data_IF_926288154698
#
_entry.id   IF_926288154698
#
_cell.length_a   1.000
_cell.length_b   1.000
_cell.length_c   1.000
_cell.angle_alpha   90.00
_cell.angle_beta   90.00
_cell.angle_gamma   90.00
#
_symmetry.space_group_name_H-M   'P 1'
#
loop_
_entity.id
_entity.type
_entity.pdbx_description
1 polymer ?
#
# COMPACT_ATOMS: atom_id res chain seq x y z
N UNK A 1 7.64 9.61 21.68
CA UNK A 1 8.70 9.97 20.67
C UNK A 1 8.55 10.92 19.79
N UNK A 2 9.17 10.90 18.89
CA UNK A 2 9.03 11.95 17.42
C UNK A 2 8.40 11.11 16.64
N UNK A 3 7.29 11.39 15.84
CA UNK A 3 6.44 10.73 14.70
C UNK A 3 7.91 10.56 14.02
N UNK A 4 8.87 11.76 13.45
CA UNK A 4 10.05 11.84 12.83
C UNK A 4 10.60 10.34 12.68
N UNK A 5 10.42 9.40 13.54
CA UNK A 5 11.88 8.50 13.84
C UNK A 5 10.80 7.20 12.99
N UNK A 6 9.64 7.45 12.38
CA UNK A 6 8.84 6.40 12.08
C UNK A 6 9.05 6.19 10.26
N UNK A 7 9.00 5.06 9.70
CA UNK A 7 9.14 5.38 8.63
C UNK A 7 8.01 5.01 7.43
N UNK A 8 8.40 5.88 6.58
CA UNK A 8 6.91 6.11 5.07
C UNK A 8 7.25 4.61 4.37
N UNK A 9 6.43 3.90 4.42
CA UNK A 9 6.60 2.46 3.82
C UNK A 9 6.41 2.71 2.15
N UNK A 10 7.02 2.60 1.60
CA UNK A 10 7.02 2.65 0.22
C UNK A 10 6.71 1.12 -0.58
N UNK A 11 5.21 0.71 -0.58
CA UNK A 11 5.16 -0.52 -1.10
C UNK A 11 5.29 -1.12 -2.88
N UNK A 12 5.98 -2.01 -3.26
CA UNK A 12 5.91 -2.06 -4.87
C UNK A 12 5.75 -3.51 -4.91
N UNK A 13 4.94 -3.89 -5.67
CA UNK A 13 4.68 -5.26 -5.92
C UNK A 13 4.56 -5.09 -7.52
N UNK A 14 4.91 -6.54 -8.16
CA UNK A 14 5.05 -6.67 -9.65
C UNK A 14 4.94 -8.49 -9.99
N UNK A 15 3.52 -8.75 -10.12
CA UNK A 15 2.95 -9.80 -10.33
C UNK A 15 3.14 -10.85 -12.00
N UNK A 16 2.96 -12.12 -11.93
CA UNK A 16 3.01 -12.45 -13.32
C UNK A 16 1.73 -12.14 -13.78
N UNK A 17 0.76 -12.14 -13.07
CA UNK A 17 -0.41 -11.59 -13.31
C UNK A 17 -0.60 -10.34 -13.89
N UNK A 18 0.17 -9.32 -13.49
CA UNK A 18 0.54 -7.83 -13.95
C UNK A 18 1.10 -7.91 -15.10
N UNK A 19 2.32 -9.21 -15.58
CA UNK A 19 2.02 -9.00 -16.98
C UNK A 19 1.54 -9.25 -17.84
N UNK A 20 0.83 -10.87 -17.35
CA UNK A 20 -0.08 -10.85 -18.43
C UNK A 20 -1.14 -10.07 -18.76
N UNK A 21 -1.07 -9.60 -17.98
CA UNK A 21 -2.55 -8.42 -18.35
C UNK A 21 -2.19 -7.07 -18.75
N UNK A 22 -0.49 -7.29 -19.71
CA UNK A 22 -0.35 -6.21 -20.36
C UNK A 22 0.49 -4.74 -19.22
N UNK A 23 0.02 -5.10 -17.83
CA UNK A 23 0.37 -3.94 -17.64
C UNK A 23 2.29 -3.64 -17.35
N UNK A 24 2.93 -2.42 -17.96
CA UNK A 24 4.39 -2.92 -17.92
C UNK A 24 4.60 -1.68 -16.68
N UNK A 25 3.89 -1.90 -15.78
CA UNK A 25 4.44 -0.90 -14.97
C UNK A 25 5.76 -1.96 -13.92
N UNK A 26 7.04 -1.56 -13.99
CA UNK A 26 7.96 -2.10 -13.69
C UNK A 26 8.03 -1.58 -12.43
N UNK A 27 9.37 -2.45 -11.66
CA UNK A 27 9.72 -2.34 -10.22
C UNK A 27 10.29 -0.86 -9.86
N UNK A 28 11.02 -0.82 -10.80
CA UNK A 28 11.64 0.49 -10.87
C UNK A 28 10.84 2.03 -11.16
N UNK A 29 9.53 1.73 -11.98
CA UNK A 29 9.04 2.61 -11.81
C UNK A 29 8.00 3.16 -11.15
N UNK A 30 7.78 1.74 -10.59
CA UNK A 30 6.93 1.93 -9.28
C UNK A 30 7.54 3.04 -8.31
N UNK A 31 8.92 2.33 -8.06
CA UNK A 31 9.96 3.24 -6.76
C UNK A 31 9.75 4.72 -6.85
N UNK A 32 9.84 4.99 -8.53
CA UNK A 32 9.97 6.80 -8.74
C UNK A 32 8.95 6.69 -9.26
N UNK A 33 7.72 6.41 -9.00
CA UNK A 33 6.55 6.91 -8.70
C UNK A 33 5.83 7.38 -7.63
N UNK A 34 6.60 6.63 -6.35
CA UNK A 34 6.36 6.18 -5.21
C UNK A 34 7.12 7.79 -4.13
N UNK A 35 8.29 7.47 -4.78
CA UNK A 35 9.25 8.47 -3.98
C UNK A 35 9.01 9.65 -4.35
N UNK A 36 8.51 10.28 -6.07
CA UNK A 36 8.42 11.22 -6.00
C UNK A 36 7.19 11.86 -5.02
N UNK A 37 5.54 11.20 -5.35
CA UNK A 37 4.64 10.98 -3.85
C UNK A 37 5.24 11.42 -2.86
N UNK A 38 6.57 11.01 -2.47
CA UNK A 38 6.44 11.31 -0.97
C UNK A 38 7.69 12.38 -0.59
N UNK A 39 8.31 12.45 -1.51
CA UNK A 39 8.97 14.00 -1.81
C UNK A 39 8.06 15.30 -1.96
N UNK A 40 7.19 15.47 -2.55
CA UNK A 40 5.79 16.27 -3.26
C UNK A 40 5.10 16.29 -1.95
N UNK A 41 4.97 15.51 -1.34
CA UNK A 41 3.81 15.31 0.31
C UNK A 41 4.68 15.59 1.35
N UNK A 42 6.19 15.68 1.44
CA UNK A 42 7.10 15.85 2.54
C UNK A 42 6.63 14.42 3.40
N UNK A 43 6.83 13.25 2.88
CA UNK A 43 6.94 12.31 4.05
C UNK A 43 8.25 11.83 3.72
N UNK A 44 8.85 11.61 4.90
CA UNK A 44 10.48 11.40 5.42
C UNK A 44 10.80 9.98 5.79
N UNK A 45 11.89 9.76 5.55
CA UNK A 45 12.30 8.52 5.87
C UNK A 45 11.83 7.23 5.46
N UNK A 46 11.71 7.48 3.95
CA UNK A 46 11.22 6.38 2.97
C UNK A 46 12.26 5.47 2.75
N UNK A 47 11.33 4.42 2.94
CA UNK A 47 11.64 2.73 2.94
C UNK A 47 11.11 1.83 1.59
N UNK A 48 11.76 1.01 1.08
CA UNK A 48 11.04 0.32 0.26
C UNK A 48 10.75 -0.47 0.77
N UNK A 49 9.46 -1.51 -0.01
CA UNK A 49 9.47 -2.64 0.39
C UNK A 49 8.81 -3.42 -0.99
N UNK A 50 9.39 -4.24 -1.60
CA UNK A 50 9.35 -4.73 -3.06
C UNK A 50 8.74 -6.35 -3.06
N UNK A 51 8.57 -6.43 -3.88
CA UNK A 51 8.14 -8.53 -4.38
C UNK A 51 7.62 -8.34 -5.75
N UNK A 52 8.55 -8.99 -6.39
CA UNK A 52 9.07 -8.89 -8.03
C UNK A 52 8.44 -10.83 -8.18
N UNK A 53 6.97 -10.80 -8.81
CA UNK A 53 6.90 -12.02 -9.44
C UNK A 53 6.14 -13.12 -8.38
N UNK A 54 4.94 -12.29 -7.31
CA UNK A 54 4.66 -12.98 -6.73
C UNK A 54 3.07 -12.80 -6.82
N UNK A 55 2.33 -13.58 -6.67
CA UNK A 55 0.80 -13.97 -6.75
C UNK A 55 0.16 -12.49 -5.72
N UNK A 56 -0.84 -11.63 -6.57
CA UNK A 56 -1.37 -10.56 -5.58
C UNK A 56 -2.24 -10.95 -4.64
N UNK A 57 -2.60 -12.34 -5.08
CA UNK A 57 -3.96 -12.98 -4.32
C UNK A 57 -3.44 -13.66 -2.38
N UNK A 58 -1.90 -13.93 -2.73
CA UNK A 58 -1.29 -14.42 -1.92
C UNK A 58 -0.92 -13.31 -0.81
N UNK A 59 -0.66 -12.97 0.64
CA UNK A 59 -0.22 -12.50 1.26
C UNK A 59 1.11 -13.03 2.18
N UNK A 60 1.36 -13.80 1.48
CA UNK A 60 2.60 -14.78 2.03
C UNK A 60 3.89 -14.24 1.29
N UNK A 61 3.80 -12.99 0.84
CA UNK A 61 5.24 -12.33 0.22
C UNK A 61 5.88 -11.87 1.34
N UNK A 62 7.37 -11.69 1.23
CA UNK A 62 8.06 -11.50 2.10
C UNK A 62 8.16 -9.95 2.09
N UNK A 63 8.46 -9.32 1.00
CA UNK A 63 7.98 -8.03 1.17
C UNK A 63 7.00 -7.38 2.37
N UNK A 64 5.85 -7.97 2.01
CA UNK A 64 4.75 -7.38 2.08
C UNK A 64 4.90 -7.91 3.88
N UNK A 65 5.01 -8.86 4.14
CA UNK A 65 5.46 -9.79 5.79
C UNK A 65 6.37 -8.93 6.36
N UNK A 66 7.64 -8.63 5.58
CA UNK A 66 8.62 -7.58 6.16
C UNK A 66 7.84 -6.51 7.02
N UNK A 67 7.22 -5.67 5.75
CA UNK A 67 5.88 -4.52 5.68
C UNK A 67 5.36 -4.58 7.29
N UNK A 68 5.31 -5.00 7.32
CA UNK A 68 4.20 -5.51 7.93
C UNK A 68 4.21 -6.18 9.74
N UNK A 69 5.62 -6.73 9.42
CA UNK A 69 5.91 -7.07 10.67
C UNK A 69 6.42 -5.54 11.58
N UNK A 70 7.05 -4.50 10.63
CA UNK A 70 7.79 -3.41 11.09
C UNK A 70 6.05 -2.65 11.37
N UNK A 71 5.45 -2.67 10.86
CA UNK A 71 3.48 -1.78 11.26
C UNK A 71 3.49 -2.43 12.76
N UNK A 72 3.29 -3.80 13.13
CA UNK A 72 2.91 -4.40 14.11
C UNK A 72 4.02 -3.62 14.84
N UNK A 73 5.35 -3.63 14.85
CA UNK A 73 6.29 -3.20 15.44
C UNK A 73 6.43 -1.81 16.25
N UNK A 74 5.31 -0.88 15.39
CA UNK A 74 5.02 0.02 15.55
C UNK A 74 5.76 1.66 15.26
N UNK A 75 6.65 1.10 14.06
CA UNK A 75 7.68 1.09 13.31
C UNK A 75 7.76 2.33 12.40
N UNK A 76 6.32 2.01 11.52
CA UNK A 76 5.88 2.88 10.59
C UNK A 76 4.70 4.15 10.74
N UNK A 77 4.64 4.67 10.05
CA UNK A 77 3.55 5.99 10.25
C UNK A 77 2.75 5.74 8.95
N UNK A 78 3.13 5.79 7.76
CA UNK A 78 2.21 5.80 6.44
C UNK A 78 2.62 4.36 5.81
N UNK A 79 2.18 3.68 4.97
CA UNK A 79 2.47 3.08 3.87
C UNK A 79 1.95 3.55 2.37
N UNK A 80 2.37 3.71 1.44
CA UNK A 80 1.97 4.12 0.20
C UNK A 80 2.52 3.12 -1.22
N UNK A 81 1.20 3.07 -2.23
CA UNK A 81 1.24 2.32 -2.80
C UNK A 81 0.64 2.78 -4.18
N UNK A 82 0.96 2.38 -5.27
CA UNK A 82 0.87 2.66 -6.78
C UNK A 82 -0.99 2.98 -6.84
N UNK A 83 -1.00 1.47 -6.28
CA UNK A 83 -2.99 1.57 -6.50
C UNK A 83 -3.09 0.24 -5.36
N UNK A 84 -4.38 0.22 -5.03
CA UNK A 84 -4.94 -1.30 -4.36
C UNK A 84 -4.73 -2.39 -4.25
N UNK A 85 -4.29 -2.51 -6.00
CA UNK A 85 -4.07 -4.11 -5.94
C UNK A 85 -2.72 -4.25 -5.73
N UNK A 86 -2.00 -3.49 -5.61
CA UNK A 86 0.25 -3.79 -5.35
C UNK A 86 -0.27 -4.32 -3.77
N UNK A 87 -1.68 -3.52 -2.98
CA UNK A 87 -1.33 -4.76 -1.48
C UNK A 87 -1.61 -5.42 -1.49
N UNK A 88 -3.21 -5.91 -2.13
CA UNK A 88 -3.26 -7.44 -2.22
C UNK A 88 -4.81 -7.51 -3.25
N UNK A 89 -4.86 -8.49 -4.04
CA UNK A 89 -6.04 -8.71 -4.65
C UNK A 89 -7.35 -9.77 -3.98
N UNK A 90 -6.79 -10.17 -2.49
CA UNK A 90 -7.46 -10.68 -1.96
C UNK A 90 -8.41 -9.26 -1.68
N UNK A 91 -9.61 -9.27 -1.65
CA UNK A 91 -10.23 -8.16 -1.05
C UNK A 91 -10.78 -8.12 0.42
N UNK A 92 -11.09 -9.10 0.83
CA UNK A 92 -11.48 -9.48 2.11
C UNK A 92 -9.65 -9.07 3.07
N UNK A 93 -8.90 -9.52 2.97
CA UNK A 93 -8.24 -9.22 3.23
C UNK A 93 -6.85 -7.73 3.03
N UNK A 94 -7.06 -7.69 1.98
CA UNK A 94 -6.65 -5.90 1.98
C UNK A 94 -7.47 -4.77 2.48
N UNK A 95 -9.34 -5.66 2.71
CA UNK A 95 -9.90 -4.69 3.50
C UNK A 95 -10.00 -4.53 4.73
N UNK A 96 -9.45 -5.58 5.49
CA UNK A 96 -8.99 -6.24 6.97
C UNK A 96 -7.91 -4.92 7.22
N UNK A 97 -6.85 -4.81 6.82
CA UNK A 97 -5.73 -4.38 6.46
C UNK A 97 -5.75 -2.61 6.74
N UNK A 98 -6.80 -2.16 5.68
CA UNK A 98 -6.56 -1.15 5.80
C UNK A 98 -7.69 -0.60 6.77
N UNK A 99 -8.61 -1.19 7.22
CA UNK A 99 -9.89 -0.94 7.79
C UNK A 99 -9.40 -1.30 9.51
N UNK A 100 -9.07 -1.82 9.84
CA UNK A 100 -8.67 -2.78 10.92
C UNK A 100 -7.35 -2.32 11.22
N UNK A 101 -6.49 -3.28 10.74
CA UNK A 101 -4.80 -3.32 11.27
C UNK A 101 -4.15 -2.00 10.69
N UNK A 102 -4.44 -1.61 10.43
CA UNK A 102 -3.73 0.34 10.15
C UNK A 102 -3.95 0.86 11.28
N UNK A 103 -5.25 0.83 10.74
CA UNK A 103 -6.02 1.93 12.40
C UNK A 103 -5.72 1.73 13.82
N UNK A 104 -5.39 0.49 13.79
CA UNK A 104 -5.00 -0.22 15.35
C UNK A 104 -3.55 0.34 15.50
N UNK A 105 -2.48 0.10 14.54
CA UNK A 105 -1.59 0.98 14.28
C UNK A 105 -0.79 1.78 13.84
N UNK A 106 -1.94 3.04 14.05
CA UNK A 106 -2.18 4.63 13.91
C UNK A 106 -1.46 4.55 12.43
N UNK A 107 -1.36 3.76 11.43
CA UNK A 107 -0.76 3.87 10.34
C UNK A 107 -1.58 4.58 9.06
N UNK A 108 -1.35 5.57 8.56
CA UNK A 108 -2.17 5.93 7.39
C UNK A 108 -1.92 5.16 5.97
N UNK A 109 -2.43 5.05 5.65
CA UNK A 109 -2.77 4.25 4.10
C UNK A 109 -3.16 5.36 2.76
N UNK A 110 -2.40 4.88 1.62
CA UNK A 110 -2.58 5.96 1.02
C UNK A 110 -2.01 4.91 -0.45
N UNK A 111 -3.22 5.11 -1.21
CA UNK A 111 -3.58 4.14 -2.92
C UNK A 111 -3.40 5.40 -4.09
N UNK A 112 -1.83 6.04 -4.69
CA UNK A 112 -2.30 6.76 -5.32
C UNK A 112 -3.43 6.88 -6.21
N UNK A 113 -2.96 5.72 -6.88
CA UNK A 113 -4.45 6.06 -8.34
C UNK A 113 -5.75 5.64 -7.58
N UNK A 114 -5.95 5.03 -7.14
CA UNK A 114 -7.38 5.08 -6.47
C UNK A 114 -7.82 6.10 -5.43
N UNK A 115 -7.06 6.75 -5.51
CA UNK A 115 -7.53 7.87 -4.22
C UNK A 115 -7.94 8.17 -2.90
N UNK A 116 -7.40 7.01 -2.61
CA UNK A 116 -7.59 6.44 -1.22
C UNK A 116 -6.46 7.02 -0.38
N UNK A 117 -6.98 7.60 1.09
CA UNK A 117 -6.55 7.79 1.59
C UNK A 117 -6.80 8.36 3.22
N UNK A 118 -6.14 7.40 4.00
CA UNK A 118 -7.12 7.35 4.92
C UNK A 118 -7.09 8.47 6.28
N UNK A 119 -5.86 9.57 6.19
CA UNK A 119 -6.48 10.20 6.66
C UNK A 119 -7.49 11.42 6.70
N UNK A 120 -8.12 11.15 5.51
CA UNK A 120 -8.94 12.38 4.90
C UNK A 120 -10.30 11.84 5.43
N UNK A 121 -10.53 12.87 6.41
CA UNK A 121 -12.21 12.71 7.15
C UNK A 121 -13.54 12.35 6.42
N UNK A 122 -13.45 13.60 5.19
CA UNK A 122 -14.66 13.17 4.78
C UNK A 122 -14.72 12.36 2.99
N UNK A 123 -15.41 11.68 2.83
CA UNK A 123 -15.57 10.64 1.91
C UNK A 123 -14.16 9.71 1.93
N UNK A 124 -13.75 9.34 3.08
CA UNK A 124 -12.46 8.71 3.20
C UNK A 124 -12.28 7.13 2.90
N UNK A 125 -13.69 6.52 2.91
CA UNK A 125 -14.09 5.07 2.31
C UNK A 125 -14.86 4.85 1.14
N UNK A 126 -14.97 6.06 0.49
CA UNK A 126 -15.94 6.07 -1.06
C UNK A 126 -15.25 5.33 -1.68
N UNK A 127 -13.72 5.94 -2.14
CA UNK A 127 -12.86 5.24 -3.30
C UNK A 127 -12.52 3.33 -2.44
N UNK A 128 -12.96 2.98 -1.58
CA UNK A 128 -12.82 1.94 -0.78
C UNK A 128 -13.65 1.17 -1.46
N UNK A 129 -15.17 1.81 -0.82
CA UNK A 129 -16.33 1.23 -1.12
C UNK A 129 -16.41 1.09 -2.69
N UNK A 130 -16.33 2.06 -3.55
CA UNK A 130 -16.36 1.65 -4.80
C UNK A 130 -15.62 0.25 -5.48
N UNK A 131 -14.08 0.31 -5.10
CA UNK A 131 -13.36 -0.24 -5.11
C UNK A 131 -14.01 -1.77 -4.99
N UNK A 132 -14.10 -1.88 -3.77
CA UNK A 132 -15.07 -3.39 -3.43
C UNK A 132 -16.19 -3.78 -4.02
N UNK A 133 -17.12 -2.81 -4.32
CA UNK A 133 -18.55 -2.55 -4.80
C UNK A 133 -18.34 -3.40 -6.26
N UNK A 134 -17.54 -2.79 -7.15
CA UNK A 134 -17.08 -3.06 -8.72
C UNK A 134 -16.31 -4.07 -8.67
N UNK A 135 -15.55 -4.81 -7.36
CA UNK A 135 -15.07 -6.01 -7.90
C UNK A 135 -15.79 -7.38 -7.36
N UNK A 136 -16.58 -7.22 -6.09
CA UNK A 136 -17.63 -8.42 -5.70
C UNK A 136 -19.09 -8.49 -6.69
N UNK A 137 -19.36 -7.25 -7.40
CA UNK A 137 -20.47 -7.71 -7.95
C UNK A 137 -20.14 -8.06 -9.32
#
# INVERSE_FOLDING_TARGET
MLQTDKITALYCRLSQEDMQAGESESIQNQKLILQKYADEHHFFNTRFFVDDGFSGVSFEREGLQAMLHEVEAGNVATVITKDLSRLGRNYLKTGELIEIVFPEYEVRYIAINDGVDTAREDNEFTPLRNWFNATLS
#
